data_IF_283919338242
#
_entry.id   IF_283919338242
#
_cell.length_a   1.000
_cell.length_b   1.000
_cell.length_c   1.000
_cell.angle_alpha   90.00
_cell.angle_beta   90.00
_cell.angle_gamma   90.00
#
_symmetry.space_group_name_H-M   'P 1'
#
loop_
_entity.id
_entity.type
_entity.pdbx_description
1 polymer ?
#
# COMPACT_ATOMS: atom_id res chain seq x y z
N UNK A 1 -3.49 -31.18 -18.64
CA UNK A 1 -2.63 -30.54 -17.66
C UNK A 1 -2.82 -31.02 -16.33
N UNK A 2 -2.35 -31.28 -15.65
CA UNK A 2 -2.73 -31.98 -14.67
C UNK A 2 -2.35 -30.71 -13.11
N UNK A 3 -3.03 -31.11 -11.93
CA UNK A 3 -2.30 -30.29 -11.38
C UNK A 3 -1.00 -30.77 -10.25
N UNK A 4 -0.48 -31.46 -10.90
CA UNK A 4 0.68 -31.75 -10.56
C UNK A 4 1.89 -30.88 -11.03
N UNK A 5 1.06 -30.19 -12.22
CA UNK A 5 1.85 -29.45 -13.01
C UNK A 5 2.56 -28.18 -12.93
N UNK A 6 1.60 -27.44 -12.33
CA UNK A 6 1.24 -26.27 -11.39
C UNK A 6 2.30 -26.77 -9.99
N UNK A 7 2.44 -27.24 -9.37
CA UNK A 7 3.08 -27.89 -7.93
C UNK A 7 4.74 -27.87 -8.24
N UNK A 8 5.10 -28.01 -9.49
CA UNK A 8 6.37 -27.74 -9.86
C UNK A 8 6.93 -26.17 -10.56
N UNK A 9 5.70 -25.01 -10.52
CA UNK A 9 6.28 -23.62 -11.24
C UNK A 9 5.88 -23.02 -9.39
N UNK A 10 5.58 -23.85 -8.45
CA UNK A 10 5.15 -22.81 -7.58
C UNK A 10 6.86 -22.41 -7.10
N UNK A 11 7.60 -23.02 -6.83
CA UNK A 11 9.02 -22.44 -6.02
C UNK A 11 10.01 -21.16 -7.35
N UNK A 12 9.59 -21.17 -8.82
CA UNK A 12 10.08 -20.12 -9.43
C UNK A 12 8.90 -18.89 -9.13
N UNK A 13 7.73 -18.94 -8.79
CA UNK A 13 6.75 -18.15 -8.29
C UNK A 13 7.24 -17.23 -7.03
N UNK A 14 7.55 -17.79 -6.22
CA UNK A 14 8.14 -17.92 -5.32
C UNK A 14 9.50 -16.71 -5.00
N UNK A 15 9.82 -17.26 -5.77
CA UNK A 15 11.34 -16.70 -6.04
C UNK A 15 11.20 -15.77 -7.11
N UNK A 16 10.21 -15.64 -7.91
CA UNK A 16 9.56 -14.08 -8.22
C UNK A 16 9.40 -13.10 -7.31
N UNK A 17 8.38 -13.49 -6.59
CA UNK A 17 7.56 -12.66 -5.67
C UNK A 17 8.78 -11.91 -4.77
N UNK A 18 9.66 -13.00 -4.08
CA UNK A 18 10.90 -12.68 -3.09
C UNK A 18 11.67 -11.13 -3.80
N UNK A 19 11.80 -11.25 -4.87
CA UNK A 19 12.87 -10.97 -6.03
C UNK A 19 12.25 -9.30 -6.51
N UNK A 20 11.01 -9.81 -6.70
CA UNK A 20 10.14 -8.31 -7.18
C UNK A 20 9.91 -7.19 -5.77
N UNK A 21 9.64 -8.06 -4.29
CA UNK A 21 9.71 -6.91 -3.07
C UNK A 21 11.46 -6.99 -3.00
N UNK A 22 12.41 -7.08 -3.37
CA UNK A 22 13.82 -7.01 -3.21
C UNK A 22 14.46 -7.78 -2.26
N UNK A 23 13.53 -9.06 -1.54
CA UNK A 23 14.48 -10.24 -1.14
C UNK A 23 15.80 -10.35 -1.86
N UNK A 24 16.57 -10.66 -0.61
CA UNK A 24 17.72 -11.44 -1.14
C UNK A 24 18.58 -10.40 -2.72
N UNK A 25 18.11 -9.02 -2.25
CA UNK A 25 19.29 -8.52 -2.89
C UNK A 25 19.62 -7.73 -2.28
N UNK A 26 21.15 -7.23 -2.46
CA UNK A 26 22.41 -6.95 -1.89
C UNK A 26 21.79 -5.02 -1.31
N UNK A 27 22.19 -4.46 -0.86
CA UNK A 27 21.51 -3.04 -0.12
C UNK A 27 22.78 -2.70 -1.42
N UNK A 28 21.71 -1.43 -1.99
CA UNK A 28 23.37 -0.34 -3.03
C UNK A 28 23.71 0.88 -1.86
N UNK A 29 25.44 1.23 -1.72
CA UNK A 29 25.23 1.76 -1.54
C UNK A 29 25.28 3.53 -2.84
N UNK A 30 25.45 4.58 -2.02
CA UNK A 30 24.98 5.50 -3.11
C UNK A 30 25.54 6.32 -2.20
N UNK A 31 26.15 7.85 -2.78
CA UNK A 31 26.54 9.44 -2.15
C UNK A 31 25.86 9.43 -1.09
N UNK A 32 24.56 9.44 -0.84
CA UNK A 32 23.53 9.83 -0.19
C UNK A 32 22.84 9.00 1.01
N UNK A 33 23.46 7.64 1.06
CA UNK A 33 23.37 6.95 1.73
C UNK A 33 22.91 5.45 1.49
N UNK A 34 22.52 4.39 1.96
CA UNK A 34 22.00 3.02 1.78
C UNK A 34 20.79 2.67 0.85
N UNK A 35 20.34 2.25 -0.23
CA UNK A 35 19.04 1.82 -0.17
C UNK A 35 19.07 0.08 -0.05
N UNK A 36 18.27 -0.15 0.58
CA UNK A 36 17.77 -1.08 1.00
C UNK A 36 16.52 -1.89 -0.05
N UNK A 37 16.54 -2.05 -0.92
CA UNK A 37 15.64 -2.82 -1.50
C UNK A 37 14.38 -3.69 -1.31
N UNK A 38 14.95 -3.94 0.20
CA UNK A 38 13.19 -5.43 0.80
C UNK A 38 12.52 -4.09 1.62
N UNK A 39 13.00 -2.81 1.95
CA UNK A 39 12.47 -1.85 2.48
C UNK A 39 11.92 -0.85 1.56
N UNK A 40 12.64 -0.20 0.80
CA UNK A 40 11.91 0.87 0.06
C UNK A 40 11.04 0.37 -1.04
N UNK A 41 11.27 -0.60 -1.69
CA UNK A 41 10.03 -1.54 -2.83
C UNK A 41 8.84 -1.48 -1.75
N UNK A 42 8.57 -2.13 -1.09
CA UNK A 42 7.54 -1.62 -0.51
C UNK A 42 6.69 -0.49 0.28
N UNK A 43 8.07 0.28 0.48
CA UNK A 43 7.86 1.73 1.10
C UNK A 43 6.97 2.30 -0.17
N UNK A 44 8.09 2.30 -1.34
CA UNK A 44 7.16 3.41 -2.75
C UNK A 44 6.29 2.19 -3.21
N UNK A 45 5.80 1.39 -3.28
CA UNK A 45 4.35 0.91 -3.78
C UNK A 45 3.18 0.96 -2.98
N UNK A 46 3.39 1.13 -1.34
CA UNK A 46 2.43 1.45 -0.44
C UNK A 46 2.06 2.81 0.22
N UNK A 47 2.72 3.67 -1.14
CA UNK A 47 2.29 5.16 -0.72
C UNK A 47 1.49 5.58 -1.67
N UNK A 48 0.81 4.97 -2.55
CA UNK A 48 -0.39 5.52 -3.46
C UNK A 48 -2.00 5.27 -1.72
N UNK A 49 -1.91 3.70 -0.99
CA UNK A 49 -2.63 3.54 -0.09
C UNK A 49 -2.53 4.22 1.00
N UNK A 50 -1.20 5.00 1.40
CA UNK A 50 -0.94 5.80 2.61
C UNK A 50 -1.48 7.17 2.88
N UNK A 51 -1.75 7.83 1.05
CA UNK A 51 -1.60 8.83 0.47
C UNK A 51 -3.43 8.97 0.57
N UNK A 52 -3.81 8.14 0.20
CA UNK A 52 -5.69 8.11 0.22
C UNK A 52 -6.00 7.59 1.52
N UNK A 53 -5.13 7.06 2.54
CA UNK A 53 -5.78 7.13 4.27
C UNK A 53 -5.68 8.55 4.80
N UNK A 54 -4.54 9.11 4.40
CA UNK A 54 -4.38 10.33 4.73
C UNK A 54 -4.91 11.50 4.46
N UNK A 55 -5.78 11.29 2.95
CA UNK A 55 -6.29 12.17 2.61
C UNK A 55 -8.23 12.35 2.87
N UNK A 56 -8.17 11.07 3.00
CA UNK A 56 -9.49 10.46 4.17
C UNK A 56 -9.77 11.18 5.28
N UNK A 57 -8.47 10.81 5.96
CA UNK A 57 -8.14 11.58 7.42
C UNK A 57 -8.64 12.89 7.43
N UNK A 58 -7.35 13.84 6.48
CA UNK A 58 -7.85 14.79 6.35
C UNK A 58 -9.35 15.76 6.01
N UNK A 59 -9.98 14.77 5.08
CA UNK A 59 -11.47 15.39 4.73
C UNK A 59 -12.12 14.85 5.78
N UNK A 60 -12.07 13.90 6.51
CA UNK A 60 -13.17 13.44 7.72
C UNK A 60 -12.74 14.41 9.10
N UNK A 61 -11.62 15.56 9.20
CA UNK A 61 -11.23 16.31 9.91
C UNK A 61 -12.15 18.12 9.52
N UNK A 62 -11.52 17.95 8.26
CA UNK A 62 -12.61 19.31 7.13
C UNK A 62 -14.26 19.02 8.01
N UNK A 63 -14.83 17.87 7.65
CA UNK A 63 -16.10 17.49 7.81
C UNK A 63 -16.44 17.87 9.12
N UNK A 64 -15.62 17.78 10.07
CA UNK A 64 -15.78 17.99 11.75
C UNK A 64 -16.48 19.17 11.93
N UNK A 65 -15.83 20.52 11.31
CA UNK A 65 -15.79 21.48 11.55
C UNK A 65 -17.13 21.89 11.23
N UNK A 66 -18.15 22.35 12.37
CA UNK A 66 -19.43 23.11 11.84
C UNK A 66 -19.67 23.99 10.33
N UNK A 67 -18.81 25.03 10.30
CA UNK A 67 -18.52 25.45 8.75
C UNK A 67 -18.68 25.10 7.75
N UNK A 68 -17.96 23.94 7.63
CA UNK A 68 -18.03 23.17 6.46
C UNK A 68 -19.41 21.70 6.41
N UNK A 69 -20.49 22.00 7.52
CA UNK A 69 -21.03 20.82 7.53
C UNK A 69 -21.69 20.76 6.50
N UNK A 70 -22.02 21.75 5.54
CA UNK A 70 -23.25 22.30 4.86
C UNK A 70 -22.14 21.82 3.12
N UNK A 71 -21.51 20.81 3.56
CA UNK A 71 -20.33 20.70 2.22
C UNK A 71 -20.92 19.49 1.83
N UNK A 72 -20.98 18.68 0.34
CA UNK A 72 -21.35 17.89 -0.51
C UNK A 72 -20.52 16.82 0.27
N UNK A 73 -19.28 16.84 0.45
CA UNK A 73 -18.63 15.74 0.78
C UNK A 73 -18.77 15.23 2.10
N UNK A 74 -19.24 16.27 3.21
CA UNK A 74 -19.37 16.47 4.25
C UNK A 74 -20.36 15.51 4.72
N UNK A 75 -21.64 15.29 4.07
CA UNK A 75 -22.95 14.53 4.41
C UNK A 75 -22.52 13.59 4.67
N UNK A 76 -21.88 12.71 3.88
CA UNK A 76 -21.05 11.51 4.24
C UNK A 76 -20.41 11.25 5.31
N UNK A 77 -19.28 11.97 4.74
CA UNK A 77 -18.55 11.64 5.81
C UNK A 77 -18.16 12.12 6.94
N UNK A 78 -18.91 12.88 7.51
CA UNK A 78 -19.19 13.17 8.85
C UNK A 78 -19.75 11.95 9.78
N UNK A 79 -20.54 11.05 8.85
CA UNK A 79 -21.46 10.06 9.26
C UNK A 79 -19.86 8.46 9.43
N UNK A 80 -19.33 8.51 8.66
CA UNK A 80 -18.36 7.46 8.35
C UNK A 80 -17.17 7.17 9.75
N UNK A 81 -17.47 5.73 10.27
CA UNK A 81 -16.45 5.58 11.13
C UNK A 81 -15.12 4.55 10.68
N UNK A 82 -15.40 3.65 9.78
CA UNK A 82 -14.85 2.65 9.49
C UNK A 82 -13.98 3.06 7.85
N UNK A 83 -13.18 2.78 7.58
CA UNK A 83 -12.55 2.40 6.54
C UNK A 83 -12.03 1.15 6.12
N UNK A 84 -12.39 0.06 5.35
CA UNK A 84 -11.65 -1.05 4.95
C UNK A 84 -11.03 -1.25 3.59
N UNK A 85 -9.56 -1.74 3.71
CA UNK A 85 -8.51 -1.88 2.72
C UNK A 85 -8.72 -3.21 2.54
N UNK A 86 -8.64 -3.31 1.75
CA UNK A 86 -7.80 -5.03 1.00
C UNK A 86 -7.00 -4.81 -0.47
N UNK A 87 -5.71 -5.63 0.38
CA UNK A 87 -4.94 -5.90 -0.72
C UNK A 87 -4.90 -7.02 -1.33
N UNK A 88 -4.72 -7.39 -2.83
CA UNK A 88 -4.29 -8.88 -3.17
C UNK A 88 -2.63 -8.65 -3.04
N UNK A 89 -2.70 -9.90 -2.60
CA UNK A 89 -1.13 -10.52 -2.26
C UNK A 89 -0.74 -11.55 -3.43
#
# INVERSE_FOLDING_TARGET
MGASDFAMLRPIELKSQSFINGQGMNPLNTPYGTIDFEIEIPTVRSGGLIKDMIDHIDLKIFCMDPSNANKAECTWMSKLKYYAYSSVS
#
